data_IF_637294792970
#
_entry.id   IF_637294792970
#
_cell.length_a   1.000
_cell.length_b   1.000
_cell.length_c   1.000
_cell.angle_alpha   90.00
_cell.angle_beta   90.00
_cell.angle_gamma   90.00
#
_symmetry.space_group_name_H-M   'P 1'
#
loop_
_entity.id
_entity.type
_entity.pdbx_description
1 polymer ?
#
# COMPACT_ATOMS: atom_id res chain seq x y z
N UNK A 1 56.52 57.80 -19.08
CA UNK A 1 56.63 56.32 -19.54
C UNK A 1 56.61 55.63 -18.08
N UNK A 2 55.28 55.74 -17.88
CA UNK A 2 55.11 55.06 -16.08
C UNK A 2 55.48 53.54 -16.20
N UNK A 3 56.07 53.41 -15.14
CA UNK A 3 56.92 51.90 -14.74
C UNK A 3 56.12 50.95 -13.60
N UNK A 4 55.30 49.75 -14.51
CA UNK A 4 54.41 48.69 -13.75
C UNK A 4 55.21 48.55 -12.06
N UNK A 5 54.63 48.62 -11.23
CA UNK A 5 54.96 48.19 -10.18
C UNK A 5 54.06 46.17 -9.90
N UNK A 6 55.32 45.66 -10.13
CA UNK A 6 55.19 44.48 -9.94
C UNK A 6 54.66 43.88 -8.49
N UNK A 7 53.52 43.76 -8.22
CA UNK A 7 53.42 42.84 -6.67
C UNK A 7 53.65 41.76 -6.38
N UNK A 8 54.63 41.44 -5.39
CA UNK A 8 55.14 40.15 -5.21
C UNK A 8 54.11 39.09 -4.78
N UNK A 9 53.86 38.40 -5.14
CA UNK A 9 52.90 36.91 -5.11
C UNK A 9 53.56 36.28 -4.19
N UNK A 10 53.44 36.69 -3.01
CA UNK A 10 53.31 35.26 -2.04
C UNK A 10 52.65 33.84 -2.39
N UNK A 11 53.36 33.02 -2.59
CA UNK A 11 52.87 31.87 -2.69
C UNK A 11 52.46 31.32 -1.17
N UNK A 12 51.49 30.43 -1.25
CA UNK A 12 51.16 29.38 0.35
C UNK A 12 52.20 28.38 0.76
N UNK A 13 52.33 28.11 1.77
CA UNK A 13 53.47 27.27 2.60
C UNK A 13 52.57 26.01 2.45
N UNK A 14 53.23 24.76 2.47
CA UNK A 14 52.89 23.74 1.83
C UNK A 14 52.10 22.99 3.69
N UNK A 15 52.28 23.45 3.95
CA UNK A 15 51.53 23.38 5.66
C UNK A 15 50.02 23.87 5.45
N UNK A 16 50.18 25.31 5.30
CA UNK A 16 48.76 25.99 4.67
C UNK A 16 48.11 25.20 4.34
N UNK A 17 48.41 24.60 3.00
CA UNK A 17 48.01 24.06 2.25
C UNK A 17 47.24 22.48 2.70
N UNK A 18 48.12 21.62 3.24
CA UNK A 18 47.96 20.54 4.40
C UNK A 18 46.63 21.01 4.93
N UNK A 19 46.98 21.50 5.78
CA UNK A 19 45.71 22.51 6.49
C UNK A 19 44.41 22.26 6.12
N UNK A 20 44.48 23.36 4.68
CA UNK A 20 43.06 23.54 4.01
C UNK A 20 42.70 21.85 3.52
N UNK A 21 43.21 21.65 3.08
CA UNK A 21 42.80 20.43 2.54
C UNK A 21 42.55 19.21 3.30
N UNK A 22 42.62 19.34 4.47
CA UNK A 22 42.68 18.51 6.07
C UNK A 22 41.02 19.10 6.22
N UNK A 23 41.15 20.37 6.52
CA UNK A 23 40.14 20.70 7.30
C UNK A 23 38.75 20.90 6.02
N UNK A 24 39.48 20.86 4.53
CA UNK A 24 38.08 20.93 3.77
C UNK A 24 37.17 19.39 3.35
N UNK A 25 38.33 17.96 4.04
CA UNK A 25 37.65 17.23 4.10
C UNK A 25 36.93 16.67 4.94
N UNK A 26 37.07 17.32 6.11
CA UNK A 26 36.60 16.94 7.46
C UNK A 26 34.76 17.71 7.14
N UNK A 27 34.60 18.61 6.89
CA UNK A 27 33.58 19.30 6.70
C UNK A 27 32.76 18.60 5.60
N UNK A 28 33.38 18.21 4.43
CA UNK A 28 32.49 17.08 3.48
C UNK A 28 32.28 16.08 3.88
N UNK A 29 32.96 15.44 4.83
CA UNK A 29 32.13 14.25 5.08
C UNK A 29 31.48 14.15 5.89
N UNK A 30 31.41 15.27 7.27
CA UNK A 30 30.35 15.63 7.54
C UNK A 30 29.07 15.77 6.98
N UNK A 31 29.12 16.69 6.42
CA UNK A 31 28.00 17.12 4.99
C UNK A 31 27.20 15.81 4.44
N UNK A 32 28.36 14.84 3.88
CA UNK A 32 28.01 13.50 3.19
C UNK A 32 26.92 12.99 4.26
N UNK A 33 27.75 12.86 5.38
CA UNK A 33 26.78 11.42 6.62
C UNK A 33 25.28 12.29 6.49
N UNK A 34 25.33 13.59 6.77
CA UNK A 34 23.98 14.59 7.11
C UNK A 34 23.24 13.93 5.61
N UNK A 35 24.06 14.21 4.76
CA UNK A 35 22.98 14.00 3.60
C UNK A 35 22.29 12.50 3.36
N UNK A 36 23.11 11.47 3.71
CA UNK A 36 22.69 10.20 3.69
C UNK A 36 21.48 10.08 4.92
N UNK A 37 21.94 10.35 5.76
CA UNK A 37 20.56 10.64 6.84
C UNK A 37 19.61 11.10 6.36
N UNK A 38 19.68 12.03 5.81
CA UNK A 38 18.53 12.60 5.25
C UNK A 38 17.88 11.93 4.36
N UNK A 39 18.49 11.17 3.40
CA UNK A 39 17.78 10.29 2.35
C UNK A 39 17.54 9.11 2.87
N UNK A 40 18.03 8.69 3.93
CA UNK A 40 17.19 7.36 4.65
C UNK A 40 16.64 7.63 5.35
N UNK A 41 16.24 8.69 6.10
CA UNK A 41 15.22 9.13 6.71
C UNK A 41 13.72 9.69 6.12
N UNK A 42 13.86 10.10 4.74
CA UNK A 42 13.19 10.20 3.44
C UNK A 42 12.25 8.85 3.47
N UNK A 43 13.70 8.04 2.82
CA UNK A 43 12.59 6.67 2.58
C UNK A 43 12.04 5.71 3.58
N UNK A 44 12.29 5.88 4.44
CA UNK A 44 11.71 5.53 5.59
C UNK A 44 10.04 5.68 6.01
N UNK A 45 10.12 7.18 5.85
CA UNK A 45 9.43 8.25 6.19
C UNK A 45 7.95 7.31 4.61
N UNK A 46 8.66 7.32 3.70
CA UNK A 46 7.99 7.27 2.18
C UNK A 46 7.38 5.67 2.48
N UNK A 47 7.96 4.61 2.88
CA UNK A 47 7.90 3.27 3.35
C UNK A 47 6.66 3.43 4.29
N UNK A 48 6.69 4.34 5.43
CA UNK A 48 5.38 4.08 6.03
C UNK A 48 3.96 5.07 5.55
N UNK A 49 4.29 6.09 5.26
CA UNK A 49 3.28 6.25 4.34
C UNK A 49 2.59 5.44 3.40
N UNK A 50 3.40 4.52 2.89
CA UNK A 50 3.21 3.30 1.88
C UNK A 50 1.83 2.61 2.41
N UNK A 51 3.00 2.27 3.92
CA UNK A 51 1.72 0.84 4.77
C UNK A 51 0.37 1.73 4.95
N UNK A 52 0.81 3.03 5.36
CA UNK A 52 -0.47 3.61 6.01
C UNK A 52 -1.72 3.92 4.81
N UNK A 53 -1.20 4.12 3.59
CA UNK A 53 -2.08 4.18 2.95
C UNK A 53 -3.07 3.10 1.94
N UNK A 54 -2.35 2.23 2.00
CA UNK A 54 -2.00 0.46 1.87
C UNK A 54 -3.27 0.36 2.85
N UNK A 55 -3.35 -0.11 4.01
CA UNK A 55 -3.64 -0.16 5.35
C UNK A 55 -5.55 1.03 5.22
N UNK A 56 -5.38 1.75 4.80
CA UNK A 56 -6.94 2.93 4.88
C UNK A 56 -7.38 2.67 3.47
N UNK A 57 -6.36 2.44 2.67
CA UNK A 57 -7.41 2.35 1.47
C UNK A 57 -7.72 0.41 1.12
N UNK A 58 -7.66 -0.51 2.20
CA UNK A 58 -8.05 -2.04 2.12
C UNK A 58 -9.13 -1.95 2.87
N UNK A 59 -9.16 -1.51 4.16
CA UNK A 59 -10.13 -1.39 5.10
C UNK A 59 -11.29 0.16 4.44
N UNK A 60 -10.93 0.36 3.71
CA UNK A 60 -12.34 1.42 3.03
C UNK A 60 -12.83 0.90 2.21
N UNK A 61 -12.25 0.08 1.34
CA UNK A 61 -13.09 -1.21 0.48
C UNK A 61 -13.67 -2.17 1.19
N UNK A 62 -13.07 -2.54 2.39
CA UNK A 62 -13.78 -3.81 2.80
C UNK A 62 -15.04 -2.95 3.64
N UNK A 63 -15.06 -1.99 3.78
CA UNK A 63 -16.09 -1.65 4.89
C UNK A 63 -17.10 -0.69 3.97
N UNK A 64 -16.92 -0.22 2.77
CA UNK A 64 -17.74 0.02 1.65
C UNK A 64 -18.38 -1.54 0.65
N UNK A 65 -17.68 -2.55 0.67
CA UNK A 65 -18.65 -3.74 0.53
C UNK A 65 -19.34 -4.21 1.68
N UNK A 66 -19.08 -4.65 2.75
CA UNK A 66 -19.08 -4.34 4.28
C UNK A 66 -21.28 -3.33 3.74
N UNK A 67 -21.06 -2.13 4.11
CA UNK A 67 -22.05 -1.83 3.83
C UNK A 67 -22.88 -2.28 3.00
N UNK A 68 -22.93 -2.39 2.13
CA UNK A 68 -24.03 -3.64 0.76
C UNK A 68 -24.24 -4.77 0.92
N UNK A 69 -23.95 -5.31 2.22
CA UNK A 69 -24.28 -6.63 2.62
C UNK A 69 -25.79 -6.89 2.86
N UNK A 70 -26.55 -7.52 2.78
CA UNK A 70 -27.84 -7.77 2.69
C UNK A 70 -28.73 -6.63 2.66
N UNK A 71 -28.37 -5.64 1.43
CA UNK A 71 -28.80 -4.58 0.36
C UNK A 71 -30.02 -5.81 -0.93
N UNK A 72 -31.35 -5.77 -0.71
CA UNK A 72 -31.88 -6.64 -1.54
C UNK A 72 -32.12 -8.16 -1.31
N UNK A 73 -31.71 -8.84 0.05
CA UNK A 73 -31.19 -10.10 0.06
C UNK A 73 -32.94 -10.37 0.60
N UNK A 74 -33.99 -9.59 0.90
CA UNK A 74 -35.56 -9.88 1.16
C UNK A 74 -35.42 -10.70 2.64
N UNK A 75 -34.23 -10.36 3.66
CA UNK A 75 -34.17 -10.25 5.35
C UNK A 75 -34.04 -9.50 5.89
N UNK A 76 -34.21 -9.45 6.80
CA UNK A 76 -34.08 -8.20 7.85
C UNK A 76 -32.31 -8.27 8.56
N UNK A 77 -31.73 -9.66 8.34
CA UNK A 77 -30.35 -10.01 9.12
C UNK A 77 -30.17 -10.75 7.77
N UNK A 78 -28.22 -11.05 8.09
CA UNK A 78 -27.86 -11.77 7.75
C UNK A 78 -28.28 -12.88 7.94
N UNK A 79 -27.97 -14.50 6.71
CA UNK A 79 -28.15 -15.74 6.63
C UNK A 79 -27.11 -16.63 5.76
N UNK A 80 -26.66 -17.57 6.59
CA UNK A 80 -25.58 -18.47 6.28
C UNK A 80 -26.61 -19.06 4.83
N UNK A 81 -28.22 -19.14 5.25
CA UNK A 81 -29.05 -20.10 3.87
C UNK A 81 -29.37 -19.23 3.02
N UNK A 82 -28.99 -18.01 3.09
CA UNK A 82 -29.58 -17.13 1.80
C UNK A 82 -28.81 -16.44 0.92
N UNK A 83 -28.06 -17.09 0.25
CA UNK A 83 -27.31 -16.38 -0.96
C UNK A 83 -27.28 -15.34 -1.70
N UNK A 84 -28.25 -14.43 -1.13
CA UNK A 84 -28.87 -12.78 -1.11
C UNK A 84 -27.82 -11.99 -0.21
N UNK A 85 -27.70 -12.72 0.99
CA UNK A 85 -27.42 -11.93 2.31
C UNK A 85 -26.30 -11.07 2.15
N UNK A 86 -25.28 -11.44 1.68
CA UNK A 86 -24.09 -10.52 1.36
C UNK A 86 -22.91 -11.38 2.00
N UNK A 87 -22.35 -11.90 2.59
CA UNK A 87 -21.35 -13.19 2.75
C UNK A 87 -21.41 -14.06 2.48
N UNK A 88 -20.86 -14.70 1.51
CA UNK A 88 -21.06 -15.99 0.60
C UNK A 88 -20.49 -17.40 2.03
N UNK A 89 -21.68 -17.90 2.16
CA UNK A 89 -21.14 -19.09 2.76
C UNK A 89 -21.23 -20.72 1.91
N UNK A 90 -22.07 -20.38 1.30
CA UNK A 90 -22.14 -21.37 0.28
C UNK A 90 -21.92 -21.69 -0.86
N UNK A 91 -21.90 -22.40 -1.91
CA UNK A 91 -22.12 -22.48 -3.25
C UNK A 91 -22.81 -21.26 -4.07
N UNK A 92 -22.64 -20.90 -4.76
CA UNK A 92 -24.02 -20.01 -5.75
C UNK A 92 -23.31 -19.81 -7.22
N UNK A 93 -24.12 -19.34 -8.31
CA UNK A 93 -23.84 -19.50 -9.33
C UNK A 93 -22.71 -18.64 -9.69
N UNK A 94 -21.76 -18.56 -10.13
CA UNK A 94 -20.70 -18.31 -10.07
C UNK A 94 -20.07 -18.08 -9.00
N UNK A 95 -19.69 -18.65 -8.06
CA UNK A 95 -18.77 -18.93 -6.76
C UNK A 95 -19.06 -20.91 -6.44
N UNK A 96 -17.65 -20.94 -6.87
CA UNK A 96 -17.32 -22.51 -6.58
C UNK A 96 -16.98 -22.57 -4.85
N UNK A 97 -16.78 -23.93 -4.67
CA UNK A 97 -16.56 -23.99 -3.37
C UNK A 97 -14.76 -23.60 -3.03
N UNK A 98 -13.58 -23.29 -3.93
CA UNK A 98 -12.72 -22.87 -3.42
C UNK A 98 -12.77 -20.91 -3.44
N UNK A 99 -14.19 -20.65 -3.88
CA UNK A 99 -14.14 -18.96 -3.66
C UNK A 99 -15.20 -18.79 -2.63
N UNK A 100 -15.89 -19.30 -1.47
CA UNK A 100 -16.14 -18.90 -0.40
C UNK A 100 -15.70 -18.58 0.43
N UNK A 101 -16.60 -17.94 1.56
CA UNK A 101 -15.69 -17.51 2.58
C UNK A 101 -15.79 -18.70 3.72
N UNK A 102 -14.65 -19.06 4.09
CA UNK A 102 -13.51 -20.30 4.47
C UNK A 102 -12.07 -19.84 5.28
N UNK A 103 -12.68 -20.04 6.52
CA UNK A 103 -10.91 -20.66 7.13
C UNK A 103 -10.28 -21.76 6.55
N UNK A 104 -8.92 -21.58 6.42
CA UNK A 104 -8.07 -22.34 6.31
C UNK A 104 -8.31 -23.83 6.51
N UNK A 105 -8.39 -23.96 5.68
CA UNK A 105 -8.71 -25.82 5.15
C UNK A 105 -8.55 -26.51 3.86
N UNK A 106 -7.24 -25.73 3.57
CA UNK A 106 -7.23 -26.14 1.55
C UNK A 106 -7.56 -25.39 0.56
N UNK A 107 -6.45 -25.89 -0.35
CA UNK A 107 -6.19 -25.37 -1.95
C UNK A 107 -6.96 -23.54 -1.54
N UNK A 108 -5.60 -22.64 -0.95
CA UNK A 108 -5.50 -21.46 -1.63
C UNK A 108 -4.68 -21.17 -2.63
N UNK A 109 -4.49 -20.30 -3.60
CA UNK A 109 -4.26 -19.89 -4.34
C UNK A 109 -2.49 -19.33 -4.07
N UNK A 110 -2.74 -18.59 -2.91
CA UNK A 110 -2.16 -17.62 -1.77
C UNK A 110 -0.69 -18.92 -1.16
N UNK A 111 0.42 -18.73 -1.01
CA UNK A 111 1.23 -19.34 -0.17
C UNK A 111 2.04 -18.29 0.43
N UNK A 112 2.17 -18.42 2.21
CA UNK A 112 0.91 -19.00 2.86
C UNK A 112 -0.24 -19.20 2.69
N UNK A 113 -0.62 -20.12 3.39
CA UNK A 113 -2.13 -20.40 3.30
C UNK A 113 -2.87 -19.20 4.05
N UNK A 114 -3.91 -18.27 3.40
CA UNK A 114 -4.79 -17.95 4.26
C UNK A 114 -6.32 -17.73 4.16
N UNK A 115 -6.99 -17.34 5.09
CA UNK A 115 -8.13 -17.03 5.46
C UNK A 115 -8.90 -15.93 3.91
N UNK A 116 -10.09 -16.88 3.77
CA UNK A 116 -10.93 -16.34 2.66
C UNK A 116 -12.39 -15.75 3.30
N UNK A 117 -12.28 -14.48 2.97
CA UNK A 117 -13.48 -13.71 2.86
C UNK A 117 -14.26 -13.31 1.79
N UNK A 118 -15.46 -13.79 1.24
CA UNK A 118 -15.75 -13.25 -0.26
C UNK A 118 -17.70 -13.03 -0.07
N UNK A 119 -17.63 -11.94 -0.40
CA UNK A 119 -18.46 -10.48 -0.33
C UNK A 119 -19.10 -10.61 -1.61
N UNK A 120 -20.61 -10.92 -1.64
CA UNK A 120 -21.58 -10.66 -2.87
C UNK A 120 -22.43 -9.40 -2.35
N UNK A 121 -22.54 -9.07 -3.58
CA UNK A 121 -23.33 -7.74 -3.33
C UNK A 121 -24.26 -7.18 -4.87
N UNK A 122 -25.28 -6.46 -5.09
CA UNK A 122 -25.41 -5.93 -6.05
C UNK A 122 -25.43 -4.48 -6.13
N UNK A 123 -24.95 -4.03 -7.66
CA UNK A 123 -24.85 -2.93 -7.94
C UNK A 123 -26.27 -1.95 -8.31
N UNK A 124 -26.68 -0.76 -7.23
CA UNK A 124 -27.80 -0.44 -7.16
C UNK A 124 -27.98 0.81 -8.22
N UNK A 125 -26.45 1.18 -8.47
CA UNK A 125 -26.07 2.86 -9.14
C UNK A 125 -26.13 2.19 -10.14
N UNK A 126 -26.00 2.88 -11.04
CA UNK A 126 -25.66 3.07 -12.66
C UNK A 126 -23.86 3.72 -13.19
N UNK A 127 -23.42 3.16 -14.14
CA UNK A 127 -22.04 3.49 -14.36
C UNK A 127 -21.26 3.43 -12.91
N UNK A 128 -21.28 2.91 -12.14
CA UNK A 128 -20.32 2.71 -11.26
C UNK A 128 -19.19 1.72 -11.77
N UNK A 129 -18.11 2.57 -11.87
CA UNK A 129 -16.67 1.75 -12.44
C UNK A 129 -16.06 1.07 -11.04
N UNK A 130 -15.32 0.09 -11.29
CA UNK A 130 -14.89 -1.17 -10.32
C UNK A 130 -13.30 -0.68 -10.46
N UNK A 131 -12.46 -1.38 -9.33
CA UNK A 131 -10.61 -0.91 -9.65
C UNK A 131 -10.59 -1.42 -10.92
N UNK A 132 -11.01 -2.02 -11.71
CA UNK A 132 -10.08 -2.30 -13.27
C UNK A 132 -10.60 -1.19 -13.83
N UNK A 133 -11.23 -0.27 -13.58
CA UNK A 133 -11.35 0.99 -14.42
C UNK A 133 -12.91 0.33 -15.46
N UNK A 134 -13.76 -0.81 -15.12
CA UNK A 134 -14.47 -1.03 -16.22
C UNK A 134 -15.90 -0.31 -15.66
N UNK A 135 -16.80 0.05 -16.41
CA UNK A 135 -18.26 0.55 -15.93
C UNK A 135 -19.29 -1.04 -15.59
N UNK A 136 -19.57 -1.04 -14.37
CA UNK A 136 -20.57 -1.99 -13.84
C UNK A 136 -22.10 -1.44 -14.25
N UNK A 137 -23.05 -2.52 -14.88
CA UNK A 137 -24.29 -2.17 -15.22
C UNK A 137 -24.63 -2.23 -14.31
N UNK A 138 -26.45 -1.53 -13.78
CA UNK A 138 -26.60 -1.55 -12.83
C UNK A 138 -27.48 -2.81 -12.54
N UNK A 139 -27.57 -3.20 -11.58
CA UNK A 139 -27.83 -4.62 -11.21
C UNK A 139 -27.36 -5.75 -11.42
N UNK A 140 -26.00 -5.87 -11.84
CA UNK A 140 -24.83 -6.65 -11.33
C UNK A 140 -25.36 -6.78 -10.46
N UNK A 141 -24.13 -8.28 -10.39
CA UNK A 141 -23.73 -8.93 -8.67
C UNK A 141 -22.39 -8.92 -9.18
N UNK A 142 -21.57 -7.89 -8.30
CA UNK A 142 -20.17 -8.44 -7.91
C UNK A 142 -19.59 -9.18 -7.07
N UNK A 143 -19.09 -9.82 -7.15
CA UNK A 143 -18.59 -10.82 -6.06
C UNK A 143 -16.82 -10.22 -5.61
N UNK A 144 -16.99 -9.60 -4.68
CA UNK A 144 -15.25 -9.10 -4.46
C UNK A 144 -14.74 -10.58 -3.21
N UNK A 145 -13.59 -10.75 -3.79
CA UNK A 145 -13.17 -11.85 -2.68
C UNK A 145 -11.55 -11.52 -2.08
N UNK A 146 -11.57 -11.44 -0.35
CA UNK A 146 -10.10 -10.63 0.45
C UNK A 146 -9.64 -12.01 1.12
N UNK A 147 -8.42 -11.65 0.60
CA UNK A 147 -7.56 -12.90 1.33
C UNK A 147 -7.38 -12.24 2.31
N UNK A 148 -7.32 -13.00 3.77
CA UNK A 148 -7.11 -12.42 5.23
C UNK A 148 -5.91 -13.40 5.50
N UNK A 149 -4.93 -12.61 6.36
CA UNK A 149 -3.94 -13.94 6.99
C UNK A 149 -4.29 -14.73 7.94
N UNK A 150 -3.49 -15.46 8.09
CA UNK A 150 -4.29 -16.98 8.72
C UNK A 150 -4.52 -16.50 10.07
N UNK A 151 -5.54 -16.57 10.92
CA UNK A 151 -5.09 -15.88 12.49
C UNK A 151 -4.02 -17.13 13.14
N UNK A 152 -3.28 -16.20 14.25
CA UNK A 152 -1.94 -16.89 14.33
C UNK A 152 -3.13 -18.08 15.99
N UNK A 153 -2.29 -19.04 15.69
CA UNK A 153 -2.37 -20.45 16.38
C UNK A 153 -1.93 -19.75 17.82
N UNK A 154 -3.66 -19.76 18.73
CA UNK A 154 -3.34 -19.50 19.80
C UNK A 154 -2.55 -21.07 20.68
#
# INVERSE_FOLDING_TARGET
MQNPNFSNQQGFTLIELMIAITLGLIVTAAALMMFLSSQRSLAMQNGLSSIQQNATFGLTNVAKDLRHINLDSGSEFVNRSNNKSGIVFQTIAGVTADKVTKAESGQSIMTPDSDQLTIRYVNRKNNTMNCEGVIIEQDKEIIQRYYIDKLPQV
#
